data_IF_839152142193
#
_entry.id   IF_839152142193
#
_cell.length_a   1.000
_cell.length_b   1.000
_cell.length_c   1.000
_cell.angle_alpha   90.00
_cell.angle_beta   90.00
_cell.angle_gamma   90.00
#
_symmetry.space_group_name_H-M   'P 1'
#
loop_
_entity.id
_entity.type
_entity.pdbx_description
1 polymer ?
#
# COMPACT_ATOMS: atom_id res chain seq x y z
N UNK A 1 -15.09 -1.97 -14.66
CA UNK A 1 -14.21 -3.18 -14.43
C UNK A 1 -13.96 -3.13 -13.45
N UNK A 2 -14.23 -3.11 -12.49
CA UNK A 2 -13.78 -3.20 -10.93
C UNK A 2 -12.34 -3.78 -10.89
N UNK A 3 -11.36 -2.63 -10.77
CA UNK A 3 -10.05 -2.93 -10.35
C UNK A 3 -9.78 -4.04 -9.56
N UNK A 4 -10.91 -4.11 -8.23
CA UNK A 4 -10.71 -5.21 -7.18
C UNK A 4 -10.62 -6.13 -7.98
N UNK A 5 -11.58 -6.50 -9.11
CA UNK A 5 -11.88 -8.15 -9.03
C UNK A 5 -10.66 -8.87 -9.72
N UNK A 6 -9.34 -8.27 -10.10
CA UNK A 6 -7.92 -8.61 -10.73
C UNK A 6 -7.12 -9.43 -9.72
N UNK A 7 -7.56 -9.17 -8.74
CA UNK A 7 -7.29 -9.78 -7.58
C UNK A 7 -8.12 -10.81 -6.48
N UNK A 8 -9.25 -11.23 -7.33
CA UNK A 8 -10.49 -12.31 -6.67
C UNK A 8 -9.79 -13.25 -6.52
N UNK A 9 -8.62 -14.48 -6.88
CA UNK A 9 -8.09 -15.30 -6.86
C UNK A 9 -6.95 -15.67 -5.75
N UNK A 10 -6.50 -14.11 -5.47
CA UNK A 10 -5.81 -14.08 -4.67
C UNK A 10 -6.71 -13.87 -3.06
N UNK A 11 -8.07 -13.32 -3.19
CA UNK A 11 -9.12 -13.01 -2.21
C UNK A 11 -9.80 -14.93 -1.18
N UNK A 12 -9.83 -15.13 -2.69
CA UNK A 12 -10.97 -16.98 -2.71
C UNK A 12 -9.21 -17.88 -1.75
N UNK A 13 -8.18 -17.52 -2.07
CA UNK A 13 -7.57 -17.95 -1.20
C UNK A 13 -6.69 -17.58 -0.23
N UNK A 14 -7.38 -16.85 0.85
CA UNK A 14 -7.25 -15.48 1.51
C UNK A 14 -5.98 -14.99 1.55
N UNK A 15 -5.29 -14.78 0.69
CA UNK A 15 -3.93 -14.20 0.37
C UNK A 15 -3.99 -12.41 0.71
N UNK A 16 -2.99 -11.81 0.95
CA UNK A 16 -3.31 -10.79 1.49
C UNK A 16 -2.69 -9.73 0.21
N UNK A 17 -3.30 -8.98 -0.24
CA UNK A 17 -3.41 -7.76 -1.37
C UNK A 17 -2.43 -6.34 -0.21
N UNK A 18 -1.39 -5.92 -0.59
CA UNK A 18 -0.59 -4.97 0.05
C UNK A 18 -0.62 -3.91 -1.13
N UNK A 19 -0.46 -2.45 -0.38
CA UNK A 19 -0.18 -1.91 -1.16
C UNK A 19 0.77 -0.44 -1.11
N UNK A 20 1.82 0.04 -1.62
CA UNK A 20 2.95 0.65 -1.72
C UNK A 20 2.63 1.39 -3.18
N UNK A 21 1.59 2.62 -2.44
CA UNK A 21 1.71 4.21 -3.33
C UNK A 21 2.33 4.85 -3.35
N UNK A 22 2.81 5.67 -4.49
CA UNK A 22 3.43 6.89 -4.75
C UNK A 22 4.93 7.08 -4.34
N UNK A 23 5.37 5.68 -3.82
CA UNK A 23 6.69 5.78 -3.21
C UNK A 23 7.96 6.51 -3.87
N UNK A 24 8.61 6.52 -3.43
CA UNK A 24 9.56 8.22 -3.83
C UNK A 24 10.97 7.08 -3.94
N UNK A 25 12.05 8.24 -4.22
CA UNK A 25 13.37 7.33 -4.58
C UNK A 25 13.78 7.22 -3.00
N UNK A 26 14.52 6.14 -2.64
CA UNK A 26 14.88 5.52 -1.52
C UNK A 26 13.89 4.99 -0.79
N UNK A 27 12.75 4.59 -1.28
CA UNK A 27 11.86 3.49 -0.17
C UNK A 27 11.62 2.36 -0.90
N UNK A 28 11.94 2.31 -2.64
CA UNK A 28 11.28 1.25 -3.20
C UNK A 28 12.16 0.11 -2.38
N UNK A 29 13.39 -0.02 -1.67
CA UNK A 29 13.93 -0.96 -1.28
C UNK A 29 13.36 -1.73 0.29
N UNK A 30 12.73 -0.35 0.76
CA UNK A 30 12.11 -0.51 1.81
C UNK A 30 10.95 -1.25 1.76
N UNK A 31 9.69 -1.27 0.92
CA UNK A 31 9.05 -1.80 0.23
C UNK A 31 8.96 -3.18 -0.18
N UNK A 32 9.85 -3.47 -1.02
CA UNK A 32 10.41 -4.95 -1.11
C UNK A 32 10.68 -5.27 0.43
N UNK A 33 11.61 -5.28 1.23
CA UNK A 33 11.99 -5.79 2.28
C UNK A 33 10.74 -5.86 3.30
N UNK A 34 9.44 -5.13 3.79
CA UNK A 34 8.41 -5.27 4.25
C UNK A 34 7.88 -6.19 3.78
N UNK A 35 7.81 -6.21 2.28
CA UNK A 35 6.46 -7.17 1.60
C UNK A 35 7.36 -8.77 1.46
N UNK A 36 8.95 -8.79 1.78
CA UNK A 36 9.25 -9.91 1.90
C UNK A 36 9.23 -10.62 3.23
N UNK A 37 8.96 -9.42 4.08
CA UNK A 37 8.92 -9.78 5.69
C UNK A 37 7.57 -10.51 5.81
N UNK A 38 6.35 -9.49 5.11
CA UNK A 38 4.94 -9.74 5.31
C UNK A 38 4.42 -11.32 4.61
N UNK A 39 5.17 -11.65 3.78
CA UNK A 39 4.93 -13.19 2.78
C UNK A 39 5.35 -14.41 3.99
N UNK A 40 5.94 -14.20 4.97
CA UNK A 40 6.62 -15.43 6.11
C UNK A 40 5.18 -15.07 7.09
N UNK A 41 4.32 -14.35 7.44
CA UNK A 41 3.26 -14.03 7.87
C UNK A 41 1.99 -14.67 7.50
N UNK A 42 1.47 -13.88 6.06
CA UNK A 42 0.76 -14.03 4.87
C UNK A 42 0.68 -14.39 4.04
N UNK A 43 0.63 -15.23 2.76
CA UNK A 43 1.11 -15.43 1.66
C UNK A 43 0.06 -14.11 0.91
N UNK A 44 0.60 -13.40 -0.13
CA UNK A 44 0.10 -12.75 -0.45
C UNK A 44 0.78 -11.56 -1.90
N UNK A 45 0.00 -10.59 -2.58
CA UNK A 45 0.64 -9.57 -3.87
C UNK A 45 0.80 -8.64 -3.25
N UNK A 46 1.93 -7.94 -3.30
CA UNK A 46 1.93 -6.06 -3.43
C UNK A 46 1.80 -5.62 -5.16
N UNK A 47 0.73 -4.68 -4.56
CA UNK A 47 0.62 -3.80 -5.75
C UNK A 47 1.85 -2.42 -5.35
N UNK A 48 2.58 -2.28 -6.72
CA UNK A 48 3.58 -0.73 -6.65
C UNK A 48 3.61 -0.01 -7.00
N UNK A 49 3.22 1.34 -6.80
CA UNK A 49 3.24 2.42 -7.80
C UNK A 49 4.42 3.50 -7.59
N UNK A 50 5.39 3.34 -8.44
CA UNK A 50 6.37 4.65 -8.56
C UNK A 50 5.55 5.88 -8.15
N UNK A 51 6.38 7.40 -7.39
CA UNK A 51 5.65 8.53 -7.85
C UNK A 51 5.67 8.98 -8.95
N UNK A 52 6.12 8.98 -9.87
CA UNK A 52 6.53 9.92 -11.24
C UNK A 52 7.27 8.95 -12.30
N UNK A 53 6.77 9.00 -13.56
CA UNK A 53 7.10 8.64 -15.03
C UNK A 53 8.11 8.17 -15.07
N UNK A 54 9.42 8.98 -14.84
CA UNK A 54 10.56 8.76 -15.49
C UNK A 54 11.43 7.51 -14.44
N UNK A 55 10.21 7.67 -13.20
CA UNK A 55 11.15 6.22 -12.23
C UNK A 55 10.32 4.93 -12.45
N UNK A 56 9.47 4.71 -13.59
CA UNK A 56 8.55 3.05 -13.90
C UNK A 56 9.43 2.44 -13.92
N UNK A 57 10.51 2.98 -15.40
CA UNK A 57 11.50 1.90 -15.60
C UNK A 57 12.62 1.70 -14.70
N UNK A 58 12.97 2.83 -13.76
CA UNK A 58 14.49 2.12 -13.12
C UNK A 58 14.18 0.99 -11.98
N UNK A 59 12.87 1.63 -11.54
CA UNK A 59 11.90 0.95 -10.23
C UNK A 59 11.63 -0.36 -10.59
N UNK A 60 11.03 -0.93 -11.61
CA UNK A 60 11.04 -1.79 -12.45
C UNK A 60 12.10 -3.21 -12.74
N UNK A 61 13.20 -2.40 -13.16
CA UNK A 61 14.82 -2.85 -13.62
C UNK A 61 14.93 -3.31 -12.10
N UNK A 62 15.03 -2.59 -10.76
CA UNK A 62 15.32 -2.84 -9.22
C UNK A 62 14.66 -3.68 -9.09
N UNK A 63 12.95 -3.93 -9.41
CA UNK A 63 12.50 -5.29 -8.84
C UNK A 63 12.93 -7.02 -9.42
N UNK A 64 13.17 -6.61 -10.66
CA UNK A 64 13.88 -7.61 -10.96
C UNK A 64 14.99 -8.42 -9.64
N UNK A 65 15.71 -7.90 -9.39
CA UNK A 65 16.81 -7.94 -8.36
C UNK A 65 16.42 -9.18 -6.61
N UNK A 66 15.00 -8.71 -6.96
CA UNK A 66 14.32 -9.62 -5.58
C UNK A 66 13.90 -11.23 -5.96
N UNK A 67 13.96 -11.23 -6.93
CA UNK A 67 13.65 -12.76 -7.62
C UNK A 67 12.17 -12.77 -7.75
N UNK A 68 11.49 -12.07 -7.17
CA UNK A 68 9.43 -11.76 -7.59
C UNK A 68 9.13 -11.84 -8.82
N UNK A 69 8.40 -13.11 -8.76
CA UNK A 69 7.57 -12.36 -10.00
C UNK A 69 6.34 -11.58 -10.45
N UNK A 70 7.00 -10.52 -11.28
CA UNK A 70 6.54 -9.20 -11.19
C UNK A 70 5.53 -9.30 -12.92
N UNK A 71 4.80 -8.56 -12.79
CA UNK A 71 3.88 -8.23 -13.84
C UNK A 71 3.29 -6.47 -13.71
N UNK A 72 3.76 -5.78 -15.07
CA UNK A 72 3.56 -4.73 -15.42
C UNK A 72 2.14 -4.36 -15.76
N UNK A 73 1.11 -3.67 -14.78
CA UNK A 73 -0.20 -3.35 -15.33
C UNK A 73 -0.03 -3.07 -16.85
N UNK A 74 0.59 -2.43 -17.57
CA UNK A 74 0.66 -2.16 -18.76
C UNK A 74 1.02 -3.10 -19.91
N UNK A 75 1.11 -4.24 -19.00
CA UNK A 75 1.76 -5.83 -20.31
C UNK A 75 0.35 -6.86 -19.75
N UNK A 76 -0.16 -6.39 -18.90
CA UNK A 76 -1.44 -7.54 -18.05
C UNK A 76 -2.07 -7.58 -18.95
N UNK A 77 -2.20 -9.13 -20.31
CA UNK A 77 -3.31 -9.32 -21.23
C UNK A 77 -4.30 -9.79 -20.64
N UNK A 78 -4.90 -10.68 -19.18
CA UNK A 78 -5.43 -11.23 -19.08
C UNK A 78 -6.47 -10.24 -17.88
N UNK A 79 -7.72 -10.66 -17.21
CA UNK A 79 -8.47 -10.34 -16.32
C UNK A 79 -7.93 -9.92 -15.25
N UNK A 80 -7.66 -11.19 -14.71
CA UNK A 80 -7.00 -11.75 -13.41
C UNK A 80 -5.45 -11.61 -13.14
N UNK A 81 -5.28 -11.48 -12.54
CA UNK A 81 -3.98 -11.48 -11.95
C UNK A 81 -2.92 -13.26 -11.64
N UNK A 82 -2.18 -13.58 -12.12
CA UNK A 82 -1.66 -14.89 -11.92
C UNK A 82 -1.34 -15.43 -10.41
N UNK A 83 -1.77 -15.96 -9.99
CA UNK A 83 -1.52 -16.82 -8.88
C UNK A 83 0.33 -16.52 -8.46
N UNK A 84 0.63 -16.86 -9.38
CA UNK A 84 2.58 -16.85 -9.25
C UNK A 84 2.93 -15.38 -9.10
N UNK A 85 2.11 -14.72 -9.57
CA UNK A 85 2.60 -12.86 -9.24
C UNK A 85 2.68 -12.52 -7.77
N UNK A 86 3.86 -11.78 -7.47
CA UNK A 86 4.45 -10.93 -6.18
C UNK A 86 4.42 -10.21 -6.18
N UNK A 87 4.20 -8.94 -7.40
CA UNK A 87 4.42 -7.49 -7.62
C UNK A 87 3.46 -7.57 -8.83
N UNK A 88 2.71 -6.40 -8.43
CA UNK A 88 1.69 -5.86 -9.47
C UNK A 88 2.29 -4.43 -9.79
N UNK A 89 2.82 -4.31 -10.43
CA UNK A 89 3.41 -2.74 -11.14
C UNK A 89 2.93 -2.08 -11.50
N UNK A 90 1.97 -0.62 -11.22
CA UNK A 90 1.58 0.72 -11.34
C UNK A 90 2.24 1.46 -11.73
N UNK A 91 2.27 2.32 -13.19
CA UNK A 91 2.65 2.94 -13.99
C UNK A 91 2.18 4.42 -14.19
N UNK A 92 0.93 4.74 -13.75
CA UNK A 92 -0.18 5.51 -14.28
C UNK A 92 -1.02 6.03 -12.39
N UNK A 93 -0.89 7.74 -12.78
CA UNK A 93 -1.71 8.27 -11.47
C UNK A 93 -3.02 7.71 -11.18
N UNK A 94 -3.85 7.58 -12.55
CA UNK A 94 -4.72 7.34 -12.78
C UNK A 94 -4.99 5.61 -12.08
N UNK A 95 -4.17 4.56 -12.61
CA UNK A 95 -4.48 3.77 -12.10
C UNK A 95 -3.75 3.23 -10.62
N UNK A 96 -2.83 4.38 -10.16
CA UNK A 96 -2.64 4.53 -8.79
C UNK A 96 -4.01 4.84 -7.91
N UNK A 97 -4.49 5.37 -8.26
CA UNK A 97 -6.04 6.24 -7.19
C UNK A 97 -6.72 5.02 -7.26
N UNK A 98 -6.75 4.00 -8.58
CA UNK A 98 -7.93 2.68 -8.27
C UNK A 98 -7.67 2.01 -7.58
N UNK A 99 -6.56 1.73 -6.88
CA UNK A 99 -6.39 0.49 -5.90
C UNK A 99 -6.24 0.55 -4.69
N UNK A 100 -6.42 1.85 -4.33
CA UNK A 100 -6.71 2.37 -2.87
C UNK A 100 -7.97 1.11 -1.58
N UNK A 101 -9.11 1.47 -2.91
CA UNK A 101 -10.23 0.42 -2.26
C UNK A 101 -10.01 -1.04 -2.62
N UNK A 102 -8.68 -1.31 -3.22
CA UNK A 102 -8.87 -2.82 -3.57
C UNK A 102 -8.01 -3.52 -2.90
N UNK A 103 -7.38 -2.87 -1.69
CA UNK A 103 -6.15 -3.83 -0.86
C UNK A 103 -7.22 -3.61 0.71
N UNK A 104 -6.08 -4.64 1.51
CA UNK A 104 -5.97 -4.67 2.47
C UNK A 104 -5.84 -3.77 3.61
N UNK A 105 -4.48 -2.99 3.37
CA UNK A 105 -3.91 -1.49 3.99
C UNK A 105 -2.63 -1.36 3.24
N UNK A 106 -2.60 0.06 2.63
CA UNK A 106 -1.51 0.65 2.26
C UNK A 106 -0.03 1.53 3.22
N UNK A 107 0.64 1.40 2.77
CA UNK A 107 1.89 2.12 3.10
C UNK A 107 2.39 3.00 2.16
N UNK A 108 1.93 4.74 2.57
CA UNK A 108 2.15 5.66 1.41
C UNK A 108 2.94 6.52 1.48
N UNK A 109 3.47 6.70 0.40
CA UNK A 109 5.21 7.11 0.16
C UNK A 109 5.58 8.03 0.47
N UNK A 110 6.59 8.62 0.80
CA UNK A 110 7.01 10.06 1.60
C UNK A 110 7.06 9.46 2.81
N UNK A 111 6.71 8.01 3.86
CA UNK A 111 6.23 7.81 4.79
C UNK A 111 7.43 7.25 5.32
N UNK A 112 7.98 5.97 3.95
CA UNK A 112 9.10 5.34 4.68
C UNK A 112 10.67 5.57 4.93
N UNK A 113 11.23 6.65 4.22
CA UNK A 113 12.31 6.90 3.26
C UNK A 113 12.05 8.76 3.79
N UNK A 114 10.58 9.40 3.83
CA UNK A 114 10.69 10.88 3.55
C UNK A 114 10.27 10.90 2.46
N UNK A 115 9.59 12.95 2.49
CA UNK A 115 8.73 12.98 1.48
C UNK A 115 7.85 13.31 1.14
N UNK A 116 7.33 13.84 -0.17
CA UNK A 116 5.92 14.45 0.01
C UNK A 116 4.49 13.29 0.32
N UNK A 117 3.81 13.49 1.03
CA UNK A 117 2.95 12.79 1.84
C UNK A 117 1.21 12.76 1.20
N UNK A 118 0.93 11.92 0.52
CA UNK A 118 -0.12 12.35 -0.17
C UNK A 118 -1.77 10.91 0.45
N UNK A 119 -2.64 11.53 1.84
CA UNK A 119 -3.19 10.34 1.79
C UNK A 119 -4.65 10.76 1.62
N UNK A 120 -4.95 11.74 0.39
CA UNK A 120 -6.48 11.70 0.52
C UNK A 120 -7.03 10.80 -0.62
N UNK A 121 -6.68 10.83 -1.53
CA UNK A 121 -7.35 9.90 -2.03
C UNK A 121 -7.40 8.11 -1.16
N UNK A 122 -6.16 7.73 -0.66
CA UNK A 122 -6.63 6.61 0.16
C UNK A 122 -7.59 6.56 1.20
N UNK A 123 -7.65 7.57 1.87
CA UNK A 123 -8.77 8.10 3.08
C UNK A 123 -10.28 7.74 2.21
N UNK A 124 -10.15 9.11 1.26
CA UNK A 124 -11.38 8.91 0.18
C UNK A 124 -11.82 7.66 -0.30
N UNK A 125 -11.28 6.37 -0.59
CA UNK A 125 -11.39 5.43 -0.65
C UNK A 125 -11.48 4.59 0.41
N UNK A 126 -11.03 4.76 1.71
CA UNK A 126 -11.57 3.81 2.79
C UNK A 126 -10.29 2.72 2.81
N UNK A 127 -8.97 3.04 2.42
CA UNK A 127 -8.10 2.17 2.47
C UNK A 127 -7.38 2.19 4.31
N UNK A 128 -6.77 0.86 4.76
CA UNK A 128 -6.42 1.44 5.89
C UNK A 128 -5.19 1.76 5.77
N UNK A 129 -4.46 2.81 6.70
CA UNK A 129 -3.48 3.39 6.27
C UNK A 129 -2.02 2.82 7.32
N UNK A 130 -1.32 2.30 7.40
CA UNK A 130 -0.22 2.14 8.44
C UNK A 130 1.26 3.16 7.44
N UNK A 131 1.41 4.19 8.48
CA UNK A 131 2.67 5.10 8.65
C UNK A 131 3.49 4.87 8.98
N UNK A 132 4.65 4.77 8.01
CA UNK A 132 6.42 4.34 7.70
C UNK A 132 7.08 5.93 9.05
N UNK A 133 8.30 4.85 9.02
CA UNK A 133 8.82 5.78 10.06
C UNK A 133 9.03 7.11 10.03
N UNK A 134 9.36 7.65 8.81
CA UNK A 134 9.67 9.03 8.35
C UNK A 134 8.23 10.05 8.13
N UNK A 135 7.23 9.31 8.40
CA UNK A 135 5.85 10.40 8.32
C UNK A 135 6.44 11.62 9.40
N UNK A 136 6.30 12.57 8.50
CA UNK A 136 6.54 14.10 9.61
C UNK A 136 5.76 14.31 11.08
N UNK A 137 5.82 14.60 11.86
CA UNK A 137 5.37 15.03 12.90
C UNK A 137 4.52 16.08 12.94
N UNK A 138 3.62 16.18 12.07
CA UNK A 138 2.20 17.53 11.77
C UNK A 138 0.86 17.06 12.21
N UNK A 139 0.20 17.67 12.18
CA UNK A 139 -0.94 17.93 12.75
C UNK A 139 -2.28 16.88 12.07
N UNK A 140 -2.03 16.09 10.61
CA UNK A 140 -2.48 15.27 10.09
C UNK A 140 -2.29 14.07 10.68
N UNK A 141 -0.57 13.60 11.05
CA UNK A 141 -0.27 12.27 12.10
C UNK A 141 -0.65 12.28 12.74
N UNK A 142 -0.70 13.57 14.03
CA UNK A 142 -1.21 13.73 15.02
C UNK A 142 -2.97 13.54 15.18
N UNK A 143 -3.43 13.34 14.06
CA UNK A 143 -5.01 13.95 14.10
C UNK A 143 -5.30 12.31 13.86
N UNK A 144 -4.62 12.17 12.64
CA UNK A 144 -5.16 11.00 12.57
C UNK A 144 -4.92 9.37 13.60
N UNK A 145 -3.85 9.77 14.25
CA UNK A 145 -3.32 8.64 15.47
C UNK A 145 -4.31 9.16 16.75
N UNK A 146 -4.69 10.11 17.17
CA UNK A 146 -5.80 10.43 17.86
C UNK A 146 -6.89 10.13 17.78
N UNK A 147 -7.54 9.96 16.34
CA UNK A 147 -8.70 9.66 15.79
C UNK A 147 -8.78 8.07 16.12
N UNK A 148 -7.37 7.27 15.91
CA UNK A 148 -7.34 5.65 15.87
C UNK A 148 -7.60 5.34 14.26
N UNK A 149 -7.61 6.66 13.41
CA UNK A 149 -7.66 6.72 11.97
C UNK A 149 -6.80 5.95 10.87
N UNK A 150 -5.36 5.79 11.86
CA UNK A 150 -4.33 5.57 11.27
C UNK A 150 -3.38 4.75 12.04
N UNK A 151 -2.52 3.93 11.28
CA UNK A 151 -1.17 3.32 12.64
C UNK A 151 -0.07 3.86 12.09
N UNK A 152 1.20 4.31 13.21
CA UNK A 152 2.63 4.33 12.74
C UNK A 152 3.48 3.81 13.21
N UNK A 153 4.63 3.54 12.58
CA UNK A 153 5.29 2.59 13.15
C UNK A 153 6.56 3.47 13.48
N UNK A 154 7.50 2.86 13.96
CA UNK A 154 8.68 3.54 14.13
C UNK A 154 9.81 2.98 13.12
N UNK A 155 9.99 1.81 13.09
CA UNK A 155 10.70 0.59 11.71
C UNK A 155 9.96 0.25 10.99
N UNK A 156 10.61 -0.63 10.20
CA UNK A 156 9.89 -1.50 9.18
C UNK A 156 9.49 -2.96 9.81
N UNK A 157 10.04 -3.23 10.60
CA UNK A 157 9.74 -4.19 11.59
C UNK A 157 8.46 -4.31 12.07
N UNK A 158 8.00 -2.64 13.39
CA UNK A 158 6.53 -2.76 13.22
C UNK A 158 6.06 -2.31 12.48
N UNK A 159 5.85 -1.83 11.14
CA UNK A 159 4.92 -2.19 10.19
C UNK A 159 4.43 -3.24 9.94
N UNK A 160 5.35 -4.50 9.60
CA UNK A 160 5.50 -5.84 9.65
C UNK A 160 4.14 -6.53 10.80
N UNK A 161 4.32 -5.73 12.15
CA UNK A 161 3.68 -6.31 13.19
C UNK A 161 2.35 -5.94 12.87
N UNK A 162 2.09 -4.31 12.72
CA UNK A 162 0.78 -3.94 12.56
C UNK A 162 0.30 -4.17 11.21
N UNK A 163 0.41 -4.90 10.40
CA UNK A 163 0.36 -5.49 9.22
C UNK A 163 -0.14 -7.20 9.44
N UNK A 164 0.28 -7.62 10.44
CA UNK A 164 -0.16 -8.99 11.10
C UNK A 164 -1.41 -8.49 11.92
N UNK A 165 -1.30 -7.79 12.41
CA UNK A 165 -2.55 -7.45 13.65
C UNK A 165 -3.78 -7.47 12.47
N UNK A 166 -3.94 -6.34 11.43
CA UNK A 166 -4.59 -6.20 10.76
C UNK A 166 -5.19 -7.17 10.04
N UNK A 167 -4.52 -8.09 9.18
CA UNK A 167 -4.51 -9.11 8.45
C UNK A 167 -5.17 -10.35 9.26
N UNK A 168 -4.98 -10.34 10.47
CA UNK A 168 -5.95 -11.28 11.43
C UNK A 168 -7.08 -10.82 12.15
N UNK A 169 -7.32 -9.15 12.28
CA UNK A 169 -8.37 -8.52 12.68
C UNK A 169 -9.08 -7.44 11.62
N UNK A 170 -9.59 -7.81 10.02
CA UNK A 170 -9.51 -7.04 8.84
C UNK A 170 -10.91 -6.11 9.17
N UNK A 171 -11.51 -6.47 10.45
CA UNK A 171 -12.78 -5.40 10.88
C UNK A 171 -11.71 -4.26 11.17
N UNK A 172 -10.96 -4.51 12.52
CA UNK A 172 -9.80 -3.28 13.14
C UNK A 172 -9.59 -2.36 11.99
N UNK A 173 -8.80 -2.86 10.77
CA UNK A 173 -8.29 -2.39 9.64
C UNK A 173 -9.35 -0.95 9.07
N UNK A 174 -10.24 -2.07 8.82
CA UNK A 174 -11.92 -1.20 8.01
C UNK A 174 -12.35 0.02 9.18
N UNK A 175 -12.03 -0.04 10.13
CA UNK A 175 -13.07 0.41 11.24
C UNK A 175 -12.13 1.79 11.50
N UNK A 176 -10.41 1.74 11.02
CA UNK A 176 -10.03 2.49 11.34
C UNK A 176 -9.87 3.42 9.96
N UNK A 177 -10.29 2.71 8.45
CA UNK A 177 -9.88 3.51 7.09
C UNK A 177 -11.67 4.18 7.46
N UNK A 178 -12.85 3.86 8.22
CA UNK A 178 -13.77 4.57 8.29
C UNK A 178 -13.71 6.10 9.16
N UNK A 179 -12.95 5.82 10.29
CA UNK A 179 -12.46 7.10 11.22
C UNK A 179 -11.93 7.51 10.41
N UNK A 180 -11.11 7.27 9.33
CA UNK A 180 -9.58 8.03 8.81
C UNK A 180 -10.96 9.21 7.87
N UNK A 181 -11.82 8.68 7.29
CA UNK A 181 -13.02 9.53 6.11
C UNK A 181 -13.77 10.76 7.19
N UNK A 182 -14.37 10.33 8.44
CA UNK A 182 -14.71 10.72 9.15
C UNK A 182 -13.89 12.38 9.87
N UNK A 183 -12.20 11.90 10.07
CA UNK A 183 -11.48 12.71 10.63
C UNK A 183 -11.29 13.64 9.59
N UNK A 184 -11.05 12.94 8.28
CA UNK A 184 -10.34 13.54 6.74
C UNK A 184 -11.68 14.93 6.92
N UNK A 185 -12.94 14.64 6.79
CA UNK A 185 -13.63 15.12 6.43
C UNK A 185 -14.27 16.62 7.28
N UNK A 186 -13.58 16.67 8.17
CA UNK A 186 -13.61 17.73 9.64
C UNK A 186 -12.78 18.31 9.55
N UNK A 187 -11.75 18.26 8.84
CA UNK A 187 -9.87 18.75 9.30
C UNK A 187 -9.06 19.28 7.56
N UNK A 188 -9.73 18.51 6.58
CA UNK A 188 -9.10 18.61 5.34
C UNK A 188 -9.48 19.94 4.59
N UNK A 189 -10.27 21.09 4.86
CA UNK A 189 -10.91 22.00 4.54
C UNK A 189 -9.33 23.43 4.59
#
# INVERSE_FOLDING_TARGET
>A
MEWCERFKEFRDRQRCVVYFPNLHEGEDAEAYAIFLALMRVKMGIMVLAPDREERYEPVYREALKYHLQTIRHSRLLTSLVPLKTRVYFVETAELRDAFYGCVDFCVPGGTLAGGAVDLAKAIADGCPLILGPKMPDNAVRQGLLAAGAAVWAQDNAEIVDLAKAWLSDPAAAKAAAEKAKVWWARHAA
#
